data_IF_083115966623
#
_entry.id   IF_083115966623
#
_cell.length_a   1.000
_cell.length_b   1.000
_cell.length_c   1.000
_cell.angle_alpha   90.00
_cell.angle_beta   90.00
_cell.angle_gamma   90.00
#
_symmetry.space_group_name_H-M   'P 1'
#
loop_
_entity.id
_entity.type
_entity.pdbx_description
1 polymer ?
#
# COMPACT_ATOMS: atom_id res chain seq x y z
N UNK A 1 19.71 -4.23 -5.28
CA UNK A 1 18.98 -4.84 -3.88
C UNK A 1 17.89 -5.37 -4.51
N UNK A 2 17.01 -6.58 -4.13
CA UNK A 2 15.56 -6.62 -5.00
C UNK A 2 14.39 -5.84 -3.95
N UNK A 3 13.58 -5.64 -4.87
CA UNK A 3 12.60 -4.94 -4.49
C UNK A 3 12.05 -5.90 -3.36
N UNK A 4 11.30 -4.59 -2.38
CA UNK A 4 10.52 -5.77 -1.48
C UNK A 4 8.87 -5.74 -1.55
N UNK A 5 8.78 -7.01 -2.03
CA UNK A 5 7.44 -7.21 -2.13
C UNK A 5 6.33 -7.38 -0.97
N UNK A 6 5.13 -6.76 -1.09
CA UNK A 6 4.02 -6.62 -0.05
C UNK A 6 2.92 -6.80 -1.28
N UNK A 7 2.31 -7.58 -0.24
CA UNK A 7 0.28 -7.80 -0.65
C UNK A 7 -0.49 -6.59 0.43
N UNK A 8 -1.06 -5.86 -0.35
CA UNK A 8 -1.89 -5.24 0.02
C UNK A 8 -3.52 -5.79 0.36
N UNK A 9 -4.37 -5.49 1.24
CA UNK A 9 -5.70 -6.10 1.19
C UNK A 9 -6.50 -5.09 2.07
N UNK A 10 -7.36 -4.33 1.60
CA UNK A 10 -8.16 -3.60 2.27
C UNK A 10 -9.11 -4.18 2.63
N UNK A 11 -9.73 -4.18 4.70
CA UNK A 11 -11.09 -4.87 4.89
C UNK A 11 -12.39 -4.26 5.14
N UNK A 12 -12.37 -3.45 4.09
CA UNK A 12 -13.38 -2.56 3.79
C UNK A 12 -14.36 -2.02 4.84
N UNK A 13 -13.88 -0.51 4.83
CA UNK A 13 -15.28 0.54 5.24
C UNK A 13 -14.66 1.45 4.07
N UNK A 14 -16.27 1.98 3.74
CA UNK A 14 -15.84 3.48 2.88
C UNK A 14 -14.84 4.63 4.04
N UNK A 15 -14.82 4.61 4.77
CA UNK A 15 -14.20 6.01 6.27
C UNK A 15 -12.79 5.37 5.41
N UNK A 16 -12.09 4.59 5.29
CA UNK A 16 -10.47 4.12 5.48
C UNK A 16 -9.96 4.17 3.76
N UNK A 17 -11.04 5.15 3.05
CA UNK A 17 -10.23 4.57 1.78
C UNK A 17 -9.33 5.71 0.79
N UNK A 18 -9.45 6.90 1.86
CA UNK A 18 -8.23 7.92 1.71
C UNK A 18 -7.05 7.48 2.58
N UNK A 19 -7.12 6.72 3.50
CA UNK A 19 -6.07 6.09 4.64
C UNK A 19 -5.45 5.15 3.74
N UNK A 20 -6.19 4.57 2.97
CA UNK A 20 -5.53 3.35 1.72
C UNK A 20 -4.57 3.59 0.85
N UNK A 21 -5.00 5.04 0.36
CA UNK A 21 -4.32 5.53 -0.74
C UNK A 21 -3.17 5.99 -0.37
N UNK A 22 -3.08 6.68 0.56
CA UNK A 22 -2.03 7.49 1.33
C UNK A 22 -1.08 6.09 1.83
N UNK A 23 -1.13 4.89 2.27
CA UNK A 23 -0.65 4.06 2.88
C UNK A 23 -0.26 3.40 0.88
N UNK A 24 -0.87 3.34 0.25
CA UNK A 24 0.07 2.97 -0.72
C UNK A 24 1.03 3.45 -1.45
N UNK A 25 0.92 5.25 -1.41
CA UNK A 25 1.75 6.09 -2.13
C UNK A 25 3.04 6.32 -1.52
N UNK A 26 3.09 6.27 0.43
CA UNK A 26 4.04 5.56 1.27
C UNK A 26 4.92 4.52 0.87
N UNK A 27 4.15 3.59 0.51
CA UNK A 27 4.87 2.36 0.04
C UNK A 27 5.66 2.39 -1.03
N UNK A 28 5.09 2.81 -2.18
CA UNK A 28 5.58 3.27 -3.37
C UNK A 28 6.91 4.40 -3.46
N UNK A 29 6.85 5.37 -2.70
CA UNK A 29 7.79 6.36 -2.42
C UNK A 29 9.09 5.51 -1.38
N UNK A 30 8.62 4.05 -0.40
CA UNK A 30 9.91 3.09 0.11
C UNK A 30 10.48 2.34 -0.96
N UNK A 31 10.32 1.93 -1.97
CA UNK A 31 10.83 1.37 -2.92
C UNK A 31 9.93 -0.52 -2.95
N UNK A 32 8.68 -0.38 -2.21
CA UNK A 32 8.37 -1.45 -2.20
C UNK A 32 7.61 -1.45 -3.55
N UNK A 33 7.34 -3.17 -3.89
CA UNK A 33 6.79 -3.73 -4.92
C UNK A 33 5.15 -4.21 -4.41
N UNK A 34 3.82 -3.98 -5.22
CA UNK A 34 2.70 -4.31 -4.31
C UNK A 34 2.43 -5.62 -5.18
N UNK A 35 2.23 -6.56 -4.91
CA UNK A 35 1.57 -7.81 -5.68
C UNK A 35 0.65 -8.16 -5.43
#
# INVERSE_FOLDING_TARGET
MAAKKLYFVSLGCPKNRVDSEIMLGELNARDYTMV
#
